data_IF_035434601519
#
_entry.id   IF_035434601519
#
_cell.length_a   1.000
_cell.length_b   1.000
_cell.length_c   1.000
_cell.angle_alpha   90.00
_cell.angle_beta   90.00
_cell.angle_gamma   90.00
#
_symmetry.space_group_name_H-M   'P 1'
#
loop_
_entity.id
_entity.type
_entity.pdbx_description
1 polymer ?
#
# COMPACT_ATOMS: atom_id res chain seq x y z
N UNK A 1 22.18 -13.62 -9.17
CA UNK A 1 23.02 -12.86 -8.03
C UNK A 1 21.62 -11.68 -7.83
N UNK A 2 21.18 -10.98 -7.00
CA UNK A 2 19.65 -10.57 -6.47
C UNK A 2 20.00 -9.07 -6.51
N UNK A 3 20.11 -8.84 -7.21
CA UNK A 3 19.49 -7.08 -7.34
C UNK A 3 18.75 -6.19 -6.50
N UNK A 4 17.45 -6.92 -5.61
CA UNK A 4 16.48 -6.75 -5.22
C UNK A 4 16.79 -6.03 -3.62
N UNK A 5 16.91 -4.77 -3.43
CA UNK A 5 16.94 -4.07 -2.55
C UNK A 5 15.68 -2.99 -2.10
N UNK A 6 15.61 -3.22 -0.19
CA UNK A 6 14.64 -2.40 0.47
C UNK A 6 15.32 -1.11 0.60
N UNK A 7 14.44 -0.16 0.64
CA UNK A 7 15.01 1.13 0.25
C UNK A 7 14.11 2.49 1.17
N UNK A 8 14.64 2.62 2.48
CA UNK A 8 14.17 4.29 2.85
C UNK A 8 13.67 5.06 1.89
N UNK A 9 13.21 5.80 1.46
CA UNK A 9 12.74 6.69 0.64
C UNK A 9 12.73 8.45 1.13
N UNK A 10 14.05 8.94 1.83
CA UNK A 10 14.33 9.77 2.29
C UNK A 10 13.88 11.45 1.60
N UNK A 11 14.89 11.55 0.59
CA UNK A 11 14.35 12.63 -0.61
C UNK A 11 13.79 12.38 -1.84
N UNK A 12 12.68 12.46 -1.89
CA UNK A 12 11.76 11.37 -3.39
C UNK A 12 11.77 12.78 -4.10
N UNK A 13 12.45 12.73 -5.51
CA UNK A 13 12.41 13.42 -6.71
C UNK A 13 10.83 13.23 -7.70
N UNK A 14 10.78 13.71 -8.19
CA UNK A 14 9.32 14.16 -8.95
C UNK A 14 9.43 12.65 -10.13
N UNK A 15 10.72 11.94 -10.57
CA UNK A 15 10.62 11.24 -11.30
C UNK A 15 10.40 9.96 -10.54
N UNK A 16 10.24 9.94 -9.24
CA UNK A 16 10.28 8.65 -8.24
C UNK A 16 8.81 8.88 -7.75
N UNK A 17 8.03 9.92 -7.31
CA UNK A 17 6.60 10.37 -7.47
C UNK A 17 6.15 9.39 -8.26
N UNK A 18 6.35 9.85 -9.58
CA UNK A 18 5.65 9.55 -10.92
C UNK A 18 5.44 7.82 -11.03
N UNK A 19 6.64 7.27 -10.44
CA UNK A 19 7.20 5.72 -10.31
C UNK A 19 6.54 5.14 -9.99
N UNK A 20 6.22 6.29 -8.77
CA UNK A 20 5.04 5.27 -7.44
C UNK A 20 3.61 5.28 -7.88
N UNK A 21 3.58 6.47 -8.47
CA UNK A 21 2.07 6.86 -8.95
C UNK A 21 1.57 5.63 -9.93
N UNK A 22 2.48 5.61 -10.52
CA UNK A 22 2.34 4.77 -11.82
C UNK A 22 2.16 2.51 -10.98
N UNK A 23 3.00 2.65 -9.74
CA UNK A 23 2.84 1.14 -9.12
C UNK A 23 1.31 1.21 -8.37
N UNK A 24 0.80 2.80 -7.89
CA UNK A 24 -0.31 2.30 -7.30
C UNK A 24 -1.62 2.14 -8.50
N UNK A 25 -1.16 2.91 -9.46
CA UNK A 25 -2.50 2.78 -10.72
C UNK A 25 -2.40 1.40 -11.03
N UNK A 26 -1.31 0.54 -11.15
CA UNK A 26 -0.97 -0.66 -11.62
C UNK A 26 -1.77 -1.79 -10.94
N UNK A 27 -1.43 -1.53 -9.42
CA UNK A 27 -1.86 -2.39 -8.55
C UNK A 27 -3.63 -2.15 -8.34
N UNK A 28 -3.87 -1.21 -8.38
CA UNK A 28 -5.20 -0.75 -8.00
C UNK A 28 -6.31 -1.11 -9.30
N UNK A 29 -5.93 -1.07 -10.20
CA UNK A 29 -6.34 -1.29 -11.66
C UNK A 29 -6.92 -3.46 -11.28
N UNK A 30 -5.81 -3.98 -11.02
CA UNK A 30 -5.67 -4.80 -10.78
C UNK A 30 -6.10 -5.97 -9.86
N UNK A 31 -6.64 -5.35 -8.75
CA UNK A 31 -6.94 -5.39 -7.27
C UNK A 31 -8.19 -4.98 -6.87
N UNK A 32 -8.50 -4.07 -7.38
CA UNK A 32 -10.05 -3.14 -7.16
C UNK A 32 -10.73 -3.30 -8.05
N UNK A 33 -11.35 -3.90 -8.38
CA UNK A 33 -12.47 -4.35 -9.49
C UNK A 33 -13.58 -3.60 -9.18
N UNK A 34 -13.98 -3.49 -8.19
CA UNK A 34 -15.29 -2.37 -7.52
C UNK A 34 -14.88 -1.14 -8.13
N UNK A 35 -13.83 -0.72 -8.59
CA UNK A 35 -13.49 0.77 -8.84
C UNK A 35 -13.28 0.65 -10.37
N UNK A 36 -14.49 2.19 -10.98
CA UNK A 36 -14.28 2.24 -12.08
C UNK A 36 -13.51 3.09 -12.47
N UNK A 37 -13.25 3.58 -13.88
CA UNK A 37 -11.84 3.98 -14.55
C UNK A 37 -12.00 5.47 -14.13
N UNK A 38 -13.00 6.27 -13.82
CA UNK A 38 -13.66 7.38 -13.37
C UNK A 38 -13.09 7.61 -11.86
N UNK A 39 -13.62 6.40 -11.37
CA UNK A 39 -13.19 6.10 -9.67
C UNK A 39 -11.25 6.30 -9.79
N UNK A 40 -10.76 5.46 -10.62
CA UNK A 40 -9.28 5.65 -10.33
C UNK A 40 -8.61 6.91 -10.55
N UNK A 41 -9.45 7.32 -11.93
CA UNK A 41 -8.77 9.10 -11.97
C UNK A 41 -8.64 9.71 -10.97
N UNK A 42 -10.47 9.89 -10.77
CA UNK A 42 -10.84 10.52 -9.35
C UNK A 42 -9.59 10.52 -7.85
N UNK A 43 -9.09 9.52 -7.38
CA UNK A 43 -8.13 8.93 -6.76
C UNK A 43 -6.62 9.52 -6.74
N UNK A 44 -5.99 9.80 -8.03
CA UNK A 44 -4.54 10.26 -8.51
C UNK A 44 -4.44 11.35 -7.51
N UNK A 45 -4.99 12.41 -7.62
CA UNK A 45 -4.78 13.75 -6.78
C UNK A 45 -4.35 13.51 -5.58
N UNK A 46 -5.33 12.38 -5.21
CA UNK A 46 -5.69 12.41 -3.23
C UNK A 46 -4.71 11.56 -3.17
N UNK A 47 -4.14 10.36 -3.79
CA UNK A 47 -2.75 9.44 -3.81
C UNK A 47 -1.74 10.60 -4.08
N UNK A 48 -1.61 11.56 -4.48
CA UNK A 48 0.05 12.24 -4.89
C UNK A 48 -0.13 13.12 -3.61
N UNK A 49 -1.43 13.75 -3.17
CA UNK A 49 -1.28 14.16 -1.46
C UNK A 49 -0.62 13.08 -0.79
N UNK A 50 -1.03 12.64 -0.55
CA UNK A 50 -0.48 11.01 0.01
C UNK A 50 0.88 10.96 0.02
N UNK A 51 0.96 10.04 -1.00
CA UNK A 51 2.84 9.93 -0.44
C UNK A 51 3.06 11.27 -0.08
N UNK A 52 2.90 12.11 -0.61
CA UNK A 52 3.96 13.31 0.41
C UNK A 52 3.85 13.86 1.49
N UNK A 53 2.76 13.32 2.00
CA UNK A 53 2.04 13.59 3.96
C UNK A 53 2.51 12.42 4.41
N UNK A 54 2.95 11.19 3.74
CA UNK A 54 3.24 10.06 4.47
C UNK A 54 4.63 10.07 5.21
N UNK A 55 4.32 10.32 6.33
CA UNK A 55 5.87 10.21 6.90
C UNK A 55 7.00 9.26 6.69
N UNK A 56 6.85 8.30 6.89
CA UNK A 56 8.06 7.33 6.29
C UNK A 56 7.54 6.30 4.49
N UNK A 57 8.32 5.98 3.88
CA UNK A 57 8.40 5.78 2.24
C UNK A 57 9.12 4.78 2.23
N UNK A 58 8.72 3.19 2.29
CA UNK A 58 9.73 2.22 1.63
C UNK A 58 9.72 1.71 0.51
N UNK A 59 10.14 1.28 -0.41
CA UNK A 59 10.23 0.85 -1.61
C UNK A 59 11.35 -0.64 -1.70
N UNK A 60 10.58 -1.56 -2.39
CA UNK A 60 11.77 -2.41 -3.25
C UNK A 60 11.80 -2.22 -4.50
N UNK A 61 13.43 -1.81 -5.12
CA UNK A 61 13.90 -2.00 -6.11
C UNK A 61 14.61 -2.67 -6.32
N UNK A 62 14.14 -2.81 -8.09
CA UNK A 62 15.22 -4.34 -8.74
C UNK A 62 15.64 -3.89 -9.93
N UNK A 63 17.17 -3.34 -10.23
CA UNK A 63 17.94 -2.54 -11.06
C UNK A 63 16.99 -1.31 -11.69
N UNK A 64 16.86 -0.68 -9.98
CA UNK A 64 16.41 0.73 -10.31
C UNK A 64 15.08 1.19 -10.60
N UNK A 65 14.41 -0.02 -10.52
CA UNK A 65 13.11 -0.28 -10.92
C UNK A 65 12.19 -0.49 -9.58
N UNK A 66 11.14 0.00 -9.04
CA UNK A 66 10.23 0.40 -7.91
C UNK A 66 9.45 -0.61 -8.54
N UNK A 67 9.30 -1.99 -7.52
CA UNK A 67 8.77 -2.90 -7.61
C UNK A 67 7.00 -3.09 -6.77
N UNK A 68 7.50 -2.28 -5.79
CA UNK A 68 6.70 -1.65 -4.87
C UNK A 68 6.89 -0.75 -3.73
N UNK A 69 5.72 -0.18 -2.86
CA UNK A 69 6.31 0.17 -1.74
C UNK A 69 5.29 0.10 -0.60
N UNK A 70 5.64 0.90 0.32
CA UNK A 70 4.88 0.53 1.78
C UNK A 70 4.75 2.39 2.42
N UNK A 71 3.66 2.94 2.77
CA UNK A 71 3.75 4.10 3.25
C UNK A 71 3.56 3.89 4.59
N UNK A 72 3.99 5.01 5.71
CA UNK A 72 3.77 4.30 7.21
C UNK A 72 3.64 5.25 8.00
N UNK A 73 2.64 5.77 8.90
CA UNK A 73 2.22 7.42 9.44
C UNK A 73 2.42 6.14 11.34
N UNK A 74 3.44 6.29 11.61
CA UNK A 74 3.23 5.64 13.16
C UNK A 74 3.78 4.64 13.20
N UNK A 75 2.52 4.18 13.64
CA UNK A 75 2.31 2.66 13.81
C UNK A 75 0.94 1.86 13.33
N UNK A 76 0.90 2.94 12.22
CA UNK A 76 -0.04 2.36 11.02
C UNK A 76 0.55 2.53 9.04
N UNK A 77 0.14 1.16 8.60
CA UNK A 77 0.51 1.15 7.16
C UNK A 77 -0.83 2.27 6.60
N UNK A 78 -0.17 2.87 6.36
CA UNK A 78 -1.49 4.03 5.46
C UNK A 78 -1.39 3.57 3.88
N UNK A 79 0.21 2.50 3.26
CA UNK A 79 -0.38 2.72 2.00
C UNK A 79 0.44 1.00 1.57
N UNK A 80 0.10 0.23 0.76
CA UNK A 80 0.99 -0.64 0.21
C UNK A 80 0.31 -1.23 -1.19
N UNK A 81 1.59 -1.06 -1.90
CA UNK A 81 0.67 -1.11 -3.36
C UNK A 81 2.24 -1.76 -4.27
N UNK A 82 2.15 -2.99 -4.80
CA UNK A 82 2.84 -3.95 -5.98
C UNK A 82 2.61 -4.04 -6.99
N UNK A 83 3.36 -3.35 -7.64
CA UNK A 83 3.23 -3.54 -9.15
C UNK A 83 2.29 -4.83 -9.68
N UNK A 84 1.58 -4.89 -10.50
CA UNK A 84 1.16 -5.95 -11.21
C UNK A 84 1.39 -6.93 -11.31
N UNK A 85 2.53 -7.09 -11.97
CA UNK A 85 3.51 -7.81 -12.98
C UNK A 85 4.31 -8.72 -11.66
N UNK A 86 4.66 -8.32 -10.61
CA UNK A 86 5.59 -8.79 -9.29
C UNK A 86 4.87 -9.71 -8.40
N UNK A 87 3.58 -9.29 -8.88
CA UNK A 87 3.06 -10.12 -7.85
C UNK A 87 2.83 -11.93 -7.36
N UNK A 88 3.19 -12.06 -6.35
CA UNK A 88 3.61 -13.80 -6.09
C UNK A 88 4.40 -13.76 -5.26
N UNK A 89 5.55 -12.65 -5.49
CA UNK A 89 7.12 -13.20 -5.33
C UNK A 89 7.34 -12.50 -3.72
N UNK A 90 6.48 -12.71 -3.43
CA UNK A 90 6.56 -12.10 -1.82
C UNK A 90 6.92 -10.80 -1.61
N UNK A 91 7.12 -9.54 -2.51
CA UNK A 91 7.25 -8.44 -2.52
C UNK A 91 6.28 -7.53 -0.93
N UNK A 92 4.72 -7.68 -0.85
CA UNK A 92 4.08 -7.21 0.14
C UNK A 92 4.56 -7.78 1.32
N UNK A 93 4.80 -9.05 1.37
CA UNK A 93 5.37 -9.58 2.90
C UNK A 93 6.77 -9.29 3.28
N UNK A 94 7.52 -8.73 2.31
CA UNK A 94 9.06 -8.19 2.80
C UNK A 94 8.88 -6.99 3.16
N UNK A 95 7.93 -6.14 2.45
CA UNK A 95 7.61 -4.54 3.10
C UNK A 95 6.79 -4.75 4.08
N UNK A 96 5.91 -5.48 4.37
CA UNK A 96 4.97 -5.69 5.82
C UNK A 96 6.40 -6.10 7.04
N UNK A 97 6.81 -7.25 6.70
CA UNK A 97 7.93 -7.42 7.48
C UNK A 97 8.82 -6.62 8.05
N UNK A 98 9.44 -5.64 7.37
CA UNK A 98 10.51 -4.85 7.72
C UNK A 98 10.01 -3.93 8.14
N UNK A 99 8.62 -2.87 7.91
CA UNK A 99 7.57 -2.03 8.34
C UNK A 99 7.38 -2.12 10.31
N UNK A 100 7.07 -3.57 10.65
CA UNK A 100 6.62 -4.51 12.02
C UNK A 100 7.85 -4.69 12.64
N UNK A 101 9.43 -4.44 11.85
CA UNK A 101 10.83 -4.85 12.66
C UNK A 101 11.05 -3.40 13.00
N UNK A 102 10.89 -2.44 11.99
CA UNK A 102 11.57 -1.49 12.01
C UNK A 102 10.78 -0.22 12.65
N UNK A 103 9.30 0.05 12.22
CA UNK A 103 8.02 0.83 13.19
C UNK A 103 7.59 0.66 13.81
N UNK A 104 7.52 -0.86 14.41
CA UNK A 104 6.46 -1.51 15.06
C UNK A 104 4.88 -1.07 14.80
N UNK A 105 5.04 -1.61 13.21
CA UNK A 105 3.63 -1.47 12.58
C UNK A 105 2.57 -2.13 13.26
N UNK A 106 1.39 -2.22 13.45
CA UNK A 106 -0.11 -2.63 14.54
C UNK A 106 -1.04 -2.49 13.50
N UNK A 107 -1.09 -1.69 12.76
CA UNK A 107 -2.49 -1.08 12.34
C UNK A 107 -2.35 -0.71 11.09
N UNK A 108 -3.09 -1.24 10.17
CA UNK A 108 -4.22 -1.37 8.90
C UNK A 108 -5.46 -1.33 8.86
N UNK A 109 -5.70 -0.34 7.70
CA UNK A 109 -7.20 0.04 6.89
C UNK A 109 -7.27 -0.73 6.05
N UNK A 110 -8.13 -1.44 5.18
CA UNK A 110 -8.21 -2.22 4.10
C UNK A 110 -9.68 -2.40 3.94
N UNK A 111 -9.56 -2.05 2.27
CA UNK A 111 -10.78 -2.03 1.82
C UNK A 111 -11.48 -3.34 1.94
N UNK A 112 -12.85 -3.30 2.02
CA UNK A 112 -13.30 -4.95 2.44
C UNK A 112 -13.74 -5.45 1.04
N UNK A 113 -13.92 -4.78 0.40
CA UNK A 113 -14.37 -5.34 -1.22
C UNK A 113 -12.94 -6.19 -1.75
N UNK A 114 -11.75 -5.63 -1.53
CA UNK A 114 -10.67 -6.57 -1.38
C UNK A 114 -10.24 -7.33 -1.19
N UNK A 115 -10.91 -8.39 -1.46
CA UNK A 115 -10.97 -9.74 -0.86
C UNK A 115 -9.21 -10.33 -0.92
N UNK A 116 -8.62 -10.09 -1.94
CA UNK A 116 -7.32 -10.46 -1.65
C UNK A 116 -6.25 -9.83 -0.45
N UNK A 117 -6.61 -8.31 -0.61
CA UNK A 117 -6.14 -7.28 0.58
C UNK A 117 -6.21 -8.13 1.77
N UNK A 118 -7.40 -8.20 2.13
CA UNK A 118 -8.30 -8.65 3.16
C UNK A 118 -7.22 -10.25 3.52
N UNK A 119 -7.59 -11.18 3.14
CA UNK A 119 -6.55 -12.64 2.85
C UNK A 119 -5.39 -12.50 3.09
N UNK A 120 -4.72 -11.36 2.62
CA UNK A 120 -3.14 -11.04 2.99
C UNK A 120 -2.99 -10.78 4.12
N UNK A 121 -3.76 -9.70 4.94
CA UNK A 121 -3.36 -9.18 6.04
C UNK A 121 -3.70 -10.28 7.28
N UNK A 122 -4.87 -10.97 7.08
CA UNK A 122 -5.16 -11.74 8.19
C UNK A 122 -4.05 -12.95 8.10
N UNK A 123 -3.99 -13.72 7.39
CA UNK A 123 -2.82 -14.77 6.69
C UNK A 123 -1.33 -14.27 7.57
N UNK A 124 -1.16 -12.93 7.38
CA UNK A 124 0.38 -11.66 8.30
C UNK A 124 -0.18 -12.05 9.84
N UNK A 125 -1.42 -12.47 10.35
CA UNK A 125 -1.79 -11.64 11.93
C UNK A 125 -2.64 -11.09 12.03
N UNK A 126 -3.13 -10.08 10.87
CA UNK A 126 -3.99 -9.05 11.73
C UNK A 126 -5.28 -9.63 11.58
N UNK A 127 -6.14 -8.90 12.56
CA UNK A 127 -7.70 -9.28 12.82
C UNK A 127 -8.38 -8.01 12.99
N UNK A 128 -9.26 -7.64 12.22
CA UNK A 128 -10.74 -7.16 12.51
C UNK A 128 -11.00 -6.74 13.54
N UNK A 129 -10.95 -5.64 13.92
CA UNK A 129 -10.97 -5.11 15.39
C UNK A 129 -12.48 -3.86 15.37
N UNK A 130 -12.70 -3.24 14.25
CA UNK A 130 -13.55 -2.30 13.46
C UNK A 130 -14.32 -2.02 12.50
N UNK A 131 -15.40 -1.73 11.77
CA UNK A 131 -15.27 -1.23 10.30
C UNK A 131 -16.32 -0.33 10.29
N UNK A 132 -15.68 0.29 9.03
CA UNK A 132 -16.53 1.86 8.17
C UNK A 132 -16.87 1.51 7.36
N UNK A 133 -18.29 2.00 7.35
CA UNK A 133 -19.28 1.67 5.91
C UNK A 133 -18.80 2.41 4.87
N UNK A 134 -18.14 3.57 5.31
CA UNK A 134 -17.61 4.67 4.25
C UNK A 134 -16.22 4.54 4.42
N UNK A 135 -15.93 4.85 3.08
CA UNK A 135 -13.78 5.66 2.89
C UNK A 135 -13.64 6.87 3.84
N UNK A 136 -12.78 7.22 3.79
CA UNK A 136 -12.42 8.40 4.22
C UNK A 136 -12.74 9.85 3.72
N UNK A 137 -13.14 9.75 2.71
CA UNK A 137 -13.66 10.60 1.45
C UNK A 137 -15.25 10.57 1.38
N UNK A 138 -15.99 9.40 2.18
CA UNK A 138 -17.31 9.32 2.63
C UNK A 138 -17.94 8.82 1.14
N UNK A 139 -17.58 8.19 0.29
CA UNK A 139 -17.62 7.32 -0.76
C UNK A 139 -18.16 5.82 -0.04
N UNK A 140 -19.19 5.20 -0.40
CA UNK A 140 -19.77 4.02 0.01
C UNK A 140 -18.74 2.82 -0.25
N UNK A 141 -17.60 3.00 0.44
CA UNK A 141 -16.54 1.43 0.00
C UNK A 141 -16.05 1.10 1.51
N UNK A 142 -16.50 0.28 1.77
CA UNK A 142 -16.69 -0.18 3.59
C UNK A 142 -15.16 -0.45 3.75
N UNK A 143 -14.31 0.21 4.74
CA UNK A 143 -13.22 -0.04 5.25
C UNK A 143 -12.84 -1.18 6.56
N UNK A 144 -12.54 -2.02 6.69
CA UNK A 144 -11.81 -3.03 7.77
C UNK A 144 -10.38 -2.09 8.47
N UNK A 145 -11.40 -1.80 9.53
CA UNK A 145 -10.08 -1.43 10.47
C UNK A 145 -9.15 -2.58 11.66
N UNK A 146 -7.99 -3.18 11.31
CA UNK A 146 -7.37 -4.17 11.31
C UNK A 146 -5.61 -3.68 12.48
N UNK A 147 -5.62 -4.64 13.38
CA UNK A 147 -4.45 -4.71 14.41
C UNK A 147 -3.89 -5.52 13.94
N UNK A 148 -2.58 -5.84 14.19
CA UNK A 148 -1.85 -7.16 14.26
C UNK A 148 -1.55 -7.71 15.77
N UNK A 149 -1.81 -8.51 15.97
CA UNK A 149 -1.93 -9.21 17.07
C UNK A 149 -0.37 -10.15 17.59
#
# INVERSE_FOLDING_TARGET
MKSEIILEMKQINSTEYDEMLQVWESSVRATHDFLTKKDIESLIPLVEIGLKEVENIVCIKDNDIIKGFIGIDKDKIEMLFIEDKYRGNGIGKKLIKYAIDKYNVKYVDVNEQNKKAVGFYIHLGFKEFDRSEIDGQGNPFPILHMILI
#
